data_IF_012245419538
#
_entry.id   IF_012245419538
#
_cell.length_a   1.000
_cell.length_b   1.000
_cell.length_c   1.000
_cell.angle_alpha   90.00
_cell.angle_beta   90.00
_cell.angle_gamma   90.00
#
_symmetry.space_group_name_H-M   'P 1'
#
loop_
_entity.id
_entity.type
_entity.pdbx_description
1 polymer ?
#
# COMPACT_ATOMS: atom_id res chain seq x y z
N UNK A 1 57.96 -12.21 13.72
CA UNK A 1 56.95 -11.66 14.24
C UNK A 1 56.04 -10.57 14.14
N UNK A 2 56.66 -9.09 13.35
CA UNK A 2 55.99 -8.41 12.88
C UNK A 2 54.86 -8.31 11.70
N UNK A 3 55.35 -9.29 11.02
CA UNK A 3 54.59 -9.55 9.52
C UNK A 3 52.77 -9.53 10.01
N UNK A 4 52.69 -10.80 11.11
CA UNK A 4 51.70 -11.30 11.16
C UNK A 4 50.45 -10.23 11.74
N UNK A 5 50.86 -9.51 12.68
CA UNK A 5 50.08 -8.37 13.32
C UNK A 5 49.89 -7.26 12.38
N UNK A 6 50.22 -7.28 11.10
CA UNK A 6 50.03 -6.22 10.34
C UNK A 6 48.50 -6.79 9.17
N UNK A 7 48.78 -7.92 9.11
CA UNK A 7 47.43 -9.12 8.13
C UNK A 7 46.12 -8.76 8.98
N UNK A 8 46.39 -9.14 10.48
CA UNK A 8 45.43 -9.25 11.44
C UNK A 8 44.80 -8.29 11.18
N UNK A 9 45.21 -7.13 11.67
CA UNK A 9 44.66 -5.62 11.42
C UNK A 9 44.02 -4.96 10.48
N UNK A 10 44.54 -5.80 9.31
CA UNK A 10 43.55 -5.39 8.17
C UNK A 10 42.55 -5.88 7.76
N UNK A 11 42.53 -7.29 8.59
CA UNK A 11 40.81 -8.02 8.18
C UNK A 11 39.90 -7.53 9.57
N UNK A 12 40.15 -6.92 10.42
CA UNK A 12 39.35 -6.45 11.63
C UNK A 12 38.69 -4.99 11.14
N UNK A 13 39.48 -4.27 9.89
CA UNK A 13 39.41 -3.38 9.38
C UNK A 13 38.08 -3.14 8.00
N UNK A 14 37.97 -4.57 7.44
CA UNK A 14 36.91 -4.88 6.60
C UNK A 14 36.41 -5.51 7.12
N UNK A 15 35.80 -6.20 7.97
CA UNK A 15 34.28 -6.32 9.04
C UNK A 15 33.85 -5.05 9.50
N UNK A 16 34.55 -3.92 9.49
CA UNK A 16 33.86 -2.74 9.74
C UNK A 16 32.67 -2.22 8.87
N UNK A 17 32.95 -2.48 7.74
CA UNK A 17 32.43 -1.90 6.33
C UNK A 17 31.39 -2.49 5.65
N UNK A 18 30.65 -3.73 6.01
CA UNK A 18 29.50 -4.10 5.37
C UNK A 18 28.42 -3.17 6.40
N UNK A 19 28.09 -2.01 5.29
CA UNK A 19 26.88 -1.21 5.27
C UNK A 19 25.77 -2.10 5.63
N UNK A 20 25.21 -2.02 7.10
CA UNK A 20 23.96 -2.72 7.09
C UNK A 20 23.12 -2.31 6.24
N UNK A 21 22.40 -3.15 5.58
CA UNK A 21 21.61 -3.27 4.31
C UNK A 21 20.30 -3.10 4.74
N UNK A 22 19.76 -1.95 5.14
CA UNK A 22 18.30 -1.59 6.26
C UNK A 22 17.22 -0.96 4.98
N UNK A 23 16.39 -1.48 5.31
CA UNK A 23 15.34 -0.92 4.59
C UNK A 23 14.89 0.99 5.06
N UNK A 24 14.70 1.53 3.79
CA UNK A 24 14.54 3.15 3.34
C UNK A 24 12.91 2.98 3.42
N UNK A 25 12.38 2.87 2.20
CA UNK A 25 11.02 2.61 1.61
C UNK A 25 10.57 1.59 1.37
N UNK A 26 9.50 1.27 1.85
CA UNK A 26 8.48 0.04 1.28
C UNK A 26 7.25 0.81 0.91
N UNK A 27 7.27 0.54 -0.49
CA UNK A 27 5.85 0.95 -1.37
C UNK A 27 5.01 -0.35 -1.69
N UNK A 28 4.22 -0.31 -1.58
CA UNK A 28 2.50 -1.56 -1.92
C UNK A 28 1.73 -0.48 -2.99
N UNK A 29 1.52 -0.84 -3.92
CA UNK A 29 0.26 -0.89 -4.55
C UNK A 29 -0.46 -2.06 -5.44
N UNK A 30 -2.02 -1.19 -4.67
CA UNK A 30 -2.77 -2.63 -4.76
C UNK A 30 -3.93 -2.36 -4.96
N UNK A 31 -4.86 -2.72 -5.71
CA UNK A 31 -6.49 -2.45 -6.09
C UNK A 31 -7.29 -3.80 -6.70
N UNK A 32 -8.14 -4.02 -6.24
CA UNK A 32 -8.65 -4.76 -7.87
C UNK A 32 -9.23 -3.89 -8.56
N UNK A 33 -9.76 -4.96 -10.12
CA UNK A 33 -10.44 -4.29 -11.35
C UNK A 33 -11.78 -3.60 -10.94
N UNK A 34 -12.63 -3.56 -9.24
CA UNK A 34 -13.38 -3.12 -9.22
C UNK A 34 -13.49 -1.76 -8.57
N UNK A 35 -12.95 -1.57 -7.80
CA UNK A 35 -12.68 -0.37 -6.58
C UNK A 35 -11.19 0.43 -6.79
N UNK A 36 -10.75 0.34 -7.58
CA UNK A 36 -9.74 1.52 -8.18
C UNK A 36 -8.43 0.76 -7.12
N UNK A 37 -7.10 1.39 -7.34
CA UNK A 37 -5.81 0.98 -7.36
C UNK A 37 -5.31 2.31 -5.93
N UNK A 38 -4.80 1.71 -4.68
CA UNK A 38 -4.22 2.85 -4.17
C UNK A 38 -2.27 2.43 -3.40
N UNK A 39 -2.24 3.29 -3.40
CA UNK A 39 -0.23 3.14 -3.19
C UNK A 39 -0.26 3.65 -1.66
N UNK A 40 0.25 2.71 -0.80
CA UNK A 40 0.94 2.93 0.56
C UNK A 40 2.25 2.91 0.18
N UNK A 41 2.98 3.90 0.59
CA UNK A 41 4.23 4.36 0.97
C UNK A 41 4.73 4.85 2.48
N UNK A 42 5.72 3.88 2.91
CA UNK A 42 6.05 3.99 3.60
C UNK A 42 7.41 4.21 3.73
N UNK A 43 8.11 5.49 4.31
CA UNK A 43 9.60 6.20 4.34
C UNK A 43 10.10 6.08 5.97
N UNK A 44 11.35 4.98 6.22
CA UNK A 44 11.36 5.00 7.61
C UNK A 44 12.31 6.09 7.77
N UNK A 45 12.83 7.05 7.02
CA UNK A 45 13.96 7.84 7.22
C UNK A 45 13.06 9.11 7.90
N UNK A 46 11.81 9.54 7.75
CA UNK A 46 10.94 10.15 7.81
C UNK A 46 9.79 10.05 8.90
N UNK A 47 9.55 8.38 9.11
CA UNK A 47 8.90 8.13 10.08
C UNK A 47 7.29 8.90 9.44
N UNK A 48 7.11 8.31 7.83
CA UNK A 48 6.18 8.52 7.17
C UNK A 48 5.20 7.42 7.10
N UNK A 49 4.53 7.77 6.53
CA UNK A 49 3.12 6.68 5.70
C UNK A 49 2.53 7.94 4.83
N UNK A 50 2.28 7.10 3.79
CA UNK A 50 1.86 8.13 2.48
C UNK A 50 1.18 7.39 1.90
N UNK A 51 -0.19 7.98 1.70
CA UNK A 51 -1.55 7.16 0.93
C UNK A 51 -1.84 8.23 -0.21
N UNK A 52 -1.34 7.49 -1.44
CA UNK A 52 -1.45 7.99 -3.22
C UNK A 52 -2.12 7.28 -3.55
N UNK A 53 -2.68 8.05 -4.53
CA UNK A 53 -3.94 7.42 -5.70
C UNK A 53 -3.26 6.70 -6.86
N UNK A 54 -3.30 5.35 -7.67
CA UNK A 54 -3.14 5.09 -8.59
C UNK A 54 -3.94 5.84 -9.94
N UNK A 55 -3.32 6.01 -10.78
CA UNK A 55 -4.10 6.81 -11.92
C UNK A 55 -5.68 6.40 -12.43
N UNK A 56 -6.74 7.06 -12.99
CA UNK A 56 -7.38 6.90 -13.73
C UNK A 56 -8.30 8.02 -13.78
N UNK A 57 -9.12 8.79 -15.23
CA UNK A 57 -8.85 9.84 -15.17
C UNK A 57 -10.25 10.49 -14.24
N UNK A 58 -10.21 11.28 -14.06
CA UNK A 58 -11.43 11.52 -12.99
C UNK A 58 -13.19 11.50 -14.61
N UNK A 59 -13.82 10.00 -13.93
CA UNK A 59 -15.10 9.90 -14.59
C UNK A 59 -16.17 10.70 -14.69
N UNK A 60 -16.43 11.36 -15.96
CA UNK A 60 -17.49 12.37 -16.25
C UNK A 60 -18.68 11.65 -15.70
N UNK A 61 -19.30 12.61 -14.21
CA UNK A 61 -20.51 11.80 -13.96
C UNK A 61 -21.31 12.25 -14.93
N UNK A 62 -22.05 11.30 -15.26
CA UNK A 62 -23.74 12.08 -16.21
C UNK A 62 -24.49 13.27 -14.89
N UNK A 63 -24.87 14.23 -15.91
CA UNK A 63 -25.43 15.32 -15.71
C UNK A 63 -26.60 14.66 -14.60
N UNK A 64 -27.42 14.93 -13.46
CA UNK A 64 -28.56 14.55 -12.89
C UNK A 64 -29.92 14.59 -13.72
N UNK A 65 -30.43 14.18 -14.25
CA UNK A 65 -31.97 14.14 -14.88
C UNK A 65 -32.99 15.76 -14.01
N UNK A 66 -33.17 16.42 -15.51
CA UNK A 66 -33.45 17.81 -14.99
C UNK A 66 -34.44 18.00 -13.78
N UNK A 67 -34.80 18.79 -12.80
CA UNK A 67 -35.72 18.88 -11.94
C UNK A 67 -37.56 19.19 -12.31
N UNK A 68 -38.29 18.49 -12.32
CA UNK A 68 -39.88 18.71 -12.90
C UNK A 68 -40.35 20.43 -12.09
N UNK A 69 -41.21 21.15 -12.28
CA UNK A 69 -41.67 22.50 -12.28
C UNK A 69 -41.67 22.45 -10.76
N UNK A 70 -41.72 21.55 -9.82
CA UNK A 70 -42.00 21.45 -8.16
C UNK A 70 -40.54 21.08 -7.94
N UNK A 71 -39.55 20.87 -8.40
CA UNK A 71 -38.22 20.64 -8.22
C UNK A 71 -38.20 18.90 -7.43
N UNK A 72 -37.37 17.88 -7.19
CA UNK A 72 -37.33 17.01 -7.02
C UNK A 72 -38.32 16.15 -5.50
N UNK A 73 -39.10 15.84 -6.47
CA UNK A 73 -39.60 14.13 -4.96
C UNK A 73 -38.34 14.09 -3.92
N UNK A 74 -39.00 13.26 -2.98
CA UNK A 74 -38.39 12.79 -1.82
C UNK A 74 -37.13 11.61 -2.94
N UNK A 75 -38.54 10.95 -3.63
CA UNK A 75 -37.60 9.29 -3.98
C UNK A 75 -36.43 9.94 -5.40
N UNK A 76 -37.10 10.75 -6.01
CA UNK A 76 -36.14 10.66 -6.74
C UNK A 76 -34.25 11.45 -6.27
N UNK A 77 -34.43 12.60 -4.91
CA UNK A 77 -33.31 12.99 -4.13
C UNK A 77 -32.94 12.00 -3.66
N UNK A 78 -33.43 10.72 -3.03
CA UNK A 78 -32.48 9.26 -2.82
C UNK A 78 -32.04 8.60 -3.74
N UNK A 79 -32.98 8.91 -5.16
CA UNK A 79 -32.22 7.86 -6.33
C UNK A 79 -30.61 8.36 -6.34
N UNK A 80 -30.47 9.97 -6.80
CA UNK A 80 -29.57 10.33 -7.00
C UNK A 80 -28.75 10.79 -5.75
N UNK A 81 -28.87 10.76 -4.16
CA UNK A 81 -28.01 10.24 -3.22
C UNK A 81 -27.31 9.23 -3.44
N UNK A 82 -28.09 8.21 -3.73
CA UNK A 82 -27.79 6.23 -4.17
C UNK A 82 -26.60 6.58 -5.14
N UNK A 83 -26.74 7.43 -6.66
CA UNK A 83 -26.22 6.83 -7.27
C UNK A 83 -24.80 7.94 -6.83
N UNK A 84 -24.62 9.40 -6.37
CA UNK A 84 -23.68 9.70 -5.95
C UNK A 84 -22.90 8.70 -4.74
N UNK A 85 -23.79 8.11 -3.92
CA UNK A 85 -23.13 7.00 -2.94
C UNK A 85 -22.68 6.02 -3.68
N UNK A 86 -22.82 5.69 -4.53
CA UNK A 86 -22.28 4.30 -5.56
C UNK A 86 -21.18 4.48 -6.47
N UNK A 87 -21.07 5.95 -6.65
CA UNK A 87 -20.14 6.81 -7.98
C UNK A 87 -18.98 6.87 -6.84
N UNK A 88 -19.13 7.47 -5.59
CA UNK A 88 -17.94 7.81 -4.77
C UNK A 88 -17.82 6.34 -4.43
N UNK A 89 -18.09 5.47 -3.92
CA UNK A 89 -17.78 3.91 -3.67
C UNK A 89 -16.78 3.30 -5.03
N UNK A 90 -17.04 3.64 -6.19
CA UNK A 90 -16.51 3.13 -7.29
C UNK A 90 -15.52 3.78 -8.10
N UNK A 91 -15.53 5.03 -7.59
CA UNK A 91 -14.74 6.06 -7.99
C UNK A 91 -13.97 6.87 -7.42
N UNK A 92 -14.62 6.75 -6.01
CA UNK A 92 -13.86 8.17 -5.21
C UNK A 92 -12.40 7.72 -5.01
N UNK A 93 -11.65 8.38 -5.50
CA UNK A 93 -9.83 8.24 -5.12
C UNK A 93 -9.43 9.39 -4.05
N UNK A 94 -8.49 8.59 -3.27
CA UNK A 94 -8.20 9.06 -2.17
C UNK A 94 -7.35 10.64 -2.88
N UNK A 95 -7.09 10.87 -1.78
CA UNK A 95 -6.47 12.17 -1.84
C UNK A 95 -4.95 11.61 -1.08
N UNK A 96 -4.26 12.19 -1.91
CA UNK A 96 -2.87 12.17 -1.43
C UNK A 96 -2.70 12.33 0.42
N UNK A 97 -2.41 11.60 1.47
CA UNK A 97 -2.54 12.07 2.47
C UNK A 97 -0.89 11.26 3.09
N UNK A 98 -0.27 12.19 3.78
CA UNK A 98 0.38 12.11 4.69
C UNK A 98 0.54 12.34 5.97
N UNK A 99 0.78 10.63 6.97
CA UNK A 99 0.77 10.37 8.22
C UNK A 99 2.20 10.39 8.97
N UNK A 100 2.63 11.12 10.15
CA UNK A 100 3.45 10.82 11.12
C UNK A 100 3.17 9.48 11.87
N UNK A 101 4.15 8.56 11.99
CA UNK A 101 3.79 7.33 12.46
C UNK A 101 4.75 7.89 13.68
N UNK A 102 4.34 7.19 14.61
CA UNK A 102 5.07 7.05 16.10
C UNK A 102 6.30 5.87 15.92
N UNK A 103 7.38 5.84 16.66
CA UNK A 103 8.57 5.10 16.79
C UNK A 103 8.42 4.03 17.06
N UNK A 104 7.20 3.18 17.90
CA UNK A 104 6.91 2.29 17.88
C UNK A 104 6.12 1.44 16.51
N UNK A 105 5.53 2.25 15.98
CA UNK A 105 4.67 1.70 14.67
C UNK A 105 5.68 1.99 13.68
N UNK A 106 6.71 2.71 13.45
CA UNK A 106 8.18 2.31 12.85
C UNK A 106 8.63 1.40 12.93
N UNK A 107 9.23 1.19 13.77
CA UNK A 107 9.45 0.04 14.51
C UNK A 107 9.05 -1.51 14.08
N UNK A 108 7.80 -1.75 14.13
CA UNK A 108 7.16 -2.87 13.88
C UNK A 108 7.01 -2.90 12.46
N UNK A 109 6.52 -2.42 11.63
CA UNK A 109 6.51 -1.98 10.23
C UNK A 109 8.18 -2.68 9.55
N UNK A 110 9.46 -1.84 10.72
CA UNK A 110 10.38 -2.52 9.82
C UNK A 110 10.74 -3.78 9.86
N UNK A 111 10.64 -4.20 11.23
CA UNK A 111 10.18 -5.89 11.63
C UNK A 111 9.68 -6.67 10.63
N UNK A 112 8.03 -5.93 10.20
CA UNK A 112 7.24 -7.07 9.50
C UNK A 112 7.82 -6.93 8.19
N UNK A 113 8.38 -6.23 7.44
CA UNK A 113 9.18 -6.13 5.75
C UNK A 113 10.35 -6.57 6.51
N UNK A 114 11.42 -7.22 7.24
CA UNK A 114 12.34 -7.42 7.15
C UNK A 114 12.08 -9.15 7.49
N UNK A 115 11.41 -9.10 8.23
CA UNK A 115 10.22 -10.75 8.16
C UNK A 115 9.98 -11.65 6.55
N UNK A 116 10.18 -10.47 5.78
CA UNK A 116 9.51 -11.24 4.46
C UNK A 116 10.41 -12.08 3.78
N UNK A 117 10.26 -13.63 3.43
CA UNK A 117 11.13 -14.32 3.19
C UNK A 117 11.95 -14.22 1.67
N UNK A 118 13.10 -14.14 1.71
CA UNK A 118 13.54 -13.87 0.43
C UNK A 118 12.64 -14.49 -0.84
N UNK A 119 12.58 -15.94 -0.65
CA UNK A 119 11.81 -16.49 -1.84
C UNK A 119 10.26 -15.91 -2.20
N UNK A 120 9.86 -15.17 -1.20
CA UNK A 120 8.72 -14.15 -1.06
C UNK A 120 9.00 -13.30 -2.05
N UNK A 121 9.77 -12.50 -2.17
CA UNK A 121 10.90 -10.65 -2.23
C UNK A 121 10.74 -11.63 -4.28
N UNK A 122 10.22 -12.29 -4.93
CA UNK A 122 10.32 -12.42 -6.49
C UNK A 122 8.39 -12.05 -7.00
N UNK A 123 8.87 -12.32 -8.44
CA UNK A 123 7.35 -11.78 -8.80
C UNK A 123 6.97 -13.33 -8.92
N UNK A 124 5.69 -13.59 -8.45
CA UNK A 124 4.43 -14.50 -8.82
C UNK A 124 3.10 -14.11 -9.83
N UNK A 125 3.57 -14.55 -11.30
CA UNK A 125 2.35 -14.54 -11.82
C UNK A 125 1.99 -16.32 -12.40
N UNK A 126 0.67 -16.20 -11.94
CA UNK A 126 0.26 -17.51 -12.32
C UNK A 126 0.47 -18.06 -13.81
N UNK A 127 0.40 -19.27 -14.19
CA UNK A 127 -0.02 -19.73 -15.66
C UNK A 127 -1.29 -20.05 -16.07
N UNK A 128 -2.17 -19.40 -14.91
CA UNK A 128 -4.00 -19.56 -15.11
C UNK A 128 -4.52 -17.99 -14.27
N UNK A 129 -5.09 -17.65 -15.35
CA UNK A 129 -6.27 -16.51 -14.57
C UNK A 129 -6.78 -17.14 -13.22
N UNK A 130 -6.46 -16.83 -12.19
CA UNK A 130 -7.24 -17.12 -11.28
C UNK A 130 -8.21 -16.18 -11.05
N UNK A 131 -9.48 -16.63 -10.86
CA UNK A 131 -10.87 -15.80 -10.86
C UNK A 131 -11.39 -15.14 -9.81
N UNK A 132 -10.52 -15.14 -8.45
CA UNK A 132 -10.59 -14.56 -7.58
C UNK A 132 -8.97 -14.38 -6.41
N UNK A 133 -8.82 -12.86 -6.72
CA UNK A 133 -7.92 -12.42 -6.17
C UNK A 133 -7.16 -11.01 -6.14
N UNK A 134 -6.79 -10.39 -5.20
CA UNK A 134 -5.81 -8.70 -5.32
C UNK A 134 -4.70 -9.14 -5.94
N UNK A 135 -4.55 -8.29 -6.87
CA UNK A 135 -3.06 -8.39 -7.74
C UNK A 135 -2.48 -6.78 -6.49
N UNK A 136 -1.32 -6.87 -6.80
CA UNK A 136 -0.13 -6.41 -5.63
C UNK A 136 0.89 -6.11 -6.30
N UNK A 137 1.39 -4.95 -6.33
CA UNK A 137 3.01 -4.95 -6.35
C UNK A 137 3.62 -3.89 -5.34
N UNK A 138 4.59 -4.07 -4.81
CA UNK A 138 5.54 -4.06 -4.03
C UNK A 138 6.75 -3.60 -4.29
N UNK A 139 7.62 -2.54 -3.74
CA UNK A 139 9.11 -2.29 -4.05
C UNK A 139 10.09 -1.98 -2.42
N UNK A 140 10.82 -2.59 -2.02
CA UNK A 140 11.38 -2.40 -1.25
C UNK A 140 13.25 -1.41 -1.46
N UNK A 141 13.01 -0.60 -1.12
CA UNK A 141 14.53 0.21 -1.36
C UNK A 141 15.51 -0.09 -0.07
N UNK A 142 16.44 -0.01 -0.48
CA UNK A 142 17.69 0.02 0.82
C UNK A 142 18.73 0.85 0.82
N UNK A 143 19.09 0.84 2.10
CA UNK A 143 20.35 1.93 2.36
C UNK A 143 21.17 2.08 1.44
N UNK A 144 21.47 0.85 0.97
CA UNK A 144 22.58 0.63 -0.55
C UNK A 144 22.22 1.09 -1.56
N UNK A 145 20.97 1.38 -2.00
CA UNK A 145 20.50 2.01 -3.26
C UNK A 145 19.89 0.65 -4.19
N UNK A 146 19.91 -0.76 -3.45
CA UNK A 146 19.41 -2.02 -3.48
C UNK A 146 17.80 -1.59 -3.92
N UNK A 147 17.28 -2.75 -4.73
CA UNK A 147 15.80 -2.43 -4.58
C UNK A 147 15.06 -3.68 -5.21
N UNK A 148 14.22 -4.48 -4.03
CA UNK A 148 13.69 -5.78 -4.43
C UNK A 148 12.02 -4.70 -4.94
N UNK A 149 11.53 -5.09 -6.04
CA UNK A 149 10.82 -4.81 -7.45
C UNK A 149 9.96 -6.09 -7.63
N UNK A 150 8.91 -6.06 -6.86
CA UNK A 150 7.82 -7.27 -7.14
C UNK A 150 6.48 -7.32 -7.01
N UNK A 151 6.28 -7.87 -8.42
CA UNK A 151 4.50 -8.26 -8.55
C UNK A 151 3.94 -9.49 -8.30
N UNK A 152 2.75 -9.55 -7.79
CA UNK A 152 1.56 -10.36 -7.44
C UNK A 152 0.72 -10.90 -8.05
N UNK A 153 -0.09 -11.60 -8.72
CA UNK A 153 -0.91 -11.39 -9.83
C UNK A 153 -1.83 -12.43 -8.94
N UNK A 154 -3.11 -12.01 -8.69
CA UNK A 154 -3.88 -12.77 -7.91
C UNK A 154 -3.88 -13.67 -7.11
N UNK A 155 -3.03 -13.84 -6.39
CA UNK A 155 -2.25 -14.53 -5.24
C UNK A 155 -1.89 -13.59 -4.08
N UNK A 156 -2.42 -13.85 -2.65
CA UNK A 156 -2.19 -13.62 -1.72
C UNK A 156 -1.20 -14.02 -0.85
N UNK A 157 -0.27 -13.56 -0.56
CA UNK A 157 1.14 -14.28 -0.10
C UNK A 157 1.31 -13.59 1.38
N UNK A 158 1.01 -14.55 2.95
CA UNK A 158 1.13 -14.32 3.64
C UNK A 158 1.90 -13.62 4.83
N UNK A 159 2.96 -13.03 4.38
CA UNK A 159 4.35 -12.71 4.73
C UNK A 159 4.40 -10.78 4.14
N UNK A 160 3.42 -10.99 2.81
CA UNK A 160 3.59 -9.40 2.32
C UNK A 160 1.91 -8.82 3.05
N UNK A 161 1.21 -9.93 3.39
CA UNK A 161 -0.40 -9.65 3.31
C UNK A 161 -0.48 -8.74 5.08
N UNK A 162 0.21 -9.41 5.69
CA UNK A 162 0.77 -8.50 7.15
C UNK A 162 1.45 -7.11 6.85
N UNK A 163 2.58 -6.97 6.39
CA UNK A 163 3.01 -5.54 5.89
C UNK A 163 1.80 -4.93 5.75
N UNK A 164 1.05 -4.87 4.59
CA UNK A 164 0.11 -4.10 3.74
C UNK A 164 -1.11 -3.95 4.60
N UNK A 165 -1.76 -4.78 5.50
CA UNK A 165 -2.70 -4.96 6.33
C UNK A 165 -2.25 -3.75 8.05
N UNK A 166 -0.53 -3.84 8.02
CA UNK A 166 -0.98 -3.40 9.34
C UNK A 166 -0.37 -1.38 8.54
N UNK A 167 -0.17 -1.50 7.37
CA UNK A 167 0.03 -0.38 6.33
C UNK A 167 -1.47 0.45 6.54
N UNK A 168 -2.34 -0.40 6.20
CA UNK A 168 -3.46 -0.10 6.36
C UNK A 168 -4.32 0.33 7.50
N UNK A 169 -4.11 -0.19 8.48
CA UNK A 169 -4.49 0.20 10.03
C UNK A 169 -3.34 1.43 10.36
N UNK A 170 -2.93 1.69 9.87
CA UNK A 170 -2.55 2.83 10.61
C UNK A 170 -2.52 4.39 9.75
N UNK A 171 -2.73 3.90 8.84
CA UNK A 171 -3.42 4.67 7.42
C UNK A 171 -5.07 4.81 8.38
N UNK A 172 -5.73 3.96 8.23
CA UNK A 172 -7.08 4.74 8.83
C UNK A 172 -7.32 5.02 10.24
N UNK A 173 -6.28 4.86 11.28
CA UNK A 173 -6.23 5.26 12.23
C UNK A 173 -6.22 6.64 12.34
N UNK A 174 -5.26 7.02 11.10
CA UNK A 174 -4.59 8.78 11.38
C UNK A 174 -5.44 9.44 10.42
N UNK A 175 -5.99 8.99 9.64
CA UNK A 175 -6.87 9.42 8.48
C UNK A 175 -8.12 10.30 9.12
N UNK A 176 -8.06 11.43 8.56
CA UNK A 176 -9.23 12.95 9.27
C UNK A 176 -10.42 13.15 7.65
N UNK A 177 -10.02 13.06 6.39
CA UNK A 177 -10.12 13.12 5.34
C UNK A 177 -11.79 12.00 5.28
N UNK A 178 -12.92 12.34 5.16
CA UNK A 178 -13.98 11.43 4.85
C UNK A 178 -14.02 10.24 3.72
N UNK A 179 -13.18 11.18 2.68
CA UNK A 179 -13.43 10.60 1.32
C UNK A 179 -12.38 9.58 1.12
N UNK A 180 -10.97 9.59 1.71
CA UNK A 180 -9.87 8.48 2.28
C UNK A 180 -10.48 7.69 3.56
N UNK A 181 -11.26 7.99 4.41
CA UNK A 181 -11.81 6.83 5.04
C UNK A 181 -12.80 6.14 4.43
N UNK A 182 -13.38 6.43 3.90
CA UNK A 182 -14.21 5.32 2.58
C UNK A 182 -13.55 4.71 1.73
N UNK A 183 -12.63 5.31 1.11
CA UNK A 183 -11.23 4.71 0.29
C UNK A 183 -11.24 3.46 1.16
N UNK A 184 -10.55 4.27 2.45
CA UNK A 184 -9.70 2.45 3.27
C UNK A 184 -10.68 1.32 3.65
N UNK A 185 -11.89 2.09 4.07
CA UNK A 185 -12.72 0.81 4.04
C UNK A 185 -12.77 0.34 2.89
N UNK A 186 -12.82 0.22 1.64
CA UNK A 186 -12.94 -0.95 0.92
C UNK A 186 -11.75 -1.99 0.85
N UNK A 187 -10.94 -1.67 1.32
CA UNK A 187 -9.69 -2.63 1.99
C UNK A 187 -9.86 -2.95 3.00
N UNK A 188 -11.02 -2.96 3.79
CA UNK A 188 -10.96 -3.80 5.38
C UNK A 188 -10.65 -5.58 4.97
N UNK A 189 -11.56 -6.05 3.73
CA UNK A 189 -11.35 -7.43 3.60
C UNK A 189 -10.20 -7.67 2.56
N UNK A 190 -9.07 -7.53 2.67
CA UNK A 190 -8.03 -7.42 1.98
C UNK A 190 -7.72 -8.78 1.85
N UNK A 191 -8.28 -9.34 2.95
CA UNK A 191 -7.99 -11.07 2.74
C UNK A 191 -9.23 -11.87 2.10
N UNK A 192 -9.37 -11.85 0.97
CA UNK A 192 -10.51 -12.67 0.28
C UNK A 192 -10.99 -13.49 0.86
N UNK A 193 -12.57 -14.02 0.19
CA UNK A 193 -13.13 -14.93 0.88
C UNK A 193 -12.49 -16.03 1.44
N UNK A 194 -12.71 -16.65 2.94
CA UNK A 194 -12.08 -17.91 3.13
C UNK A 194 -12.68 -18.92 2.70
N UNK A 195 -11.73 -19.39 1.66
CA UNK A 195 -12.46 -20.71 1.60
C UNK A 195 -11.90 -22.34 2.66
#
# INVERSE_FOLDING_TARGET
MKKTAFIISLFILFSCLQKTQEVRIFSATFGNALHGGITLSFDKINSFLILKRVGSKKPLLPPPPPPSENGYTLKQRDSINRVEKQYYLDYAQPKTAVYKLTTEEVEKLVKLIDSIPQEDRKDFIPEYPMYDGFSYNFQIIYSNGYVDDIEVEHLNIPSHEKVIYQMLFYAKKNELDENNILVLKNFENWSHPKY
#
